data_IF_875573058000
#
_entry.id   IF_875573058000
#
_cell.length_a   1.000
_cell.length_b   1.000
_cell.length_c   1.000
_cell.angle_alpha   90.00
_cell.angle_beta   90.00
_cell.angle_gamma   90.00
#
_symmetry.space_group_name_H-M   'P 1'
#
loop_
_entity.id
_entity.type
_entity.pdbx_description
1 polymer ?
#
# COMPACT_ATOMS: atom_id res chain seq x y z
N UNK A 1 -15.80 -8.26 -14.56
CA UNK A 1 -14.56 -7.69 -13.76
C UNK A 1 -14.64 -9.00 -12.49
N UNK A 2 -13.60 -9.81 -12.44
CA UNK A 2 -13.71 -10.95 -11.73
C UNK A 2 -12.80 -10.07 -10.53
N UNK A 3 -12.98 -10.08 -8.99
CA UNK A 3 -12.43 -9.64 -7.99
C UNK A 3 -10.88 -10.95 -7.52
N UNK A 4 -10.41 -10.31 -6.78
CA UNK A 4 -9.42 -11.64 -6.31
C UNK A 4 -10.47 -12.83 -5.66
N UNK A 5 -11.45 -13.16 -4.78
CA UNK A 5 -12.05 -13.94 -5.20
C UNK A 5 -12.02 -15.40 -5.43
N UNK A 6 -12.09 -15.03 -7.21
CA UNK A 6 -11.94 -16.53 -8.23
C UNK A 6 -9.98 -16.81 -8.31
N UNK A 7 -9.70 -15.75 -7.91
CA UNK A 7 -8.40 -16.25 -8.65
C UNK A 7 -6.91 -15.98 -7.12
N UNK A 8 -7.91 -16.32 -5.53
CA UNK A 8 -6.84 -15.89 -4.76
C UNK A 8 -6.49 -16.65 -4.24
N UNK A 9 -6.17 -17.97 -4.74
CA UNK A 9 -5.00 -19.59 -4.41
C UNK A 9 -4.19 -19.03 -5.74
N UNK A 10 -4.07 -18.84 -6.43
CA UNK A 10 -3.78 -18.26 -7.90
C UNK A 10 -2.38 -17.40 -7.62
N UNK A 11 -3.30 -16.33 -7.19
CA UNK A 11 -2.47 -14.85 -6.27
C UNK A 11 -1.04 -15.49 -5.42
N UNK A 12 -1.99 -15.94 -4.29
CA UNK A 12 -0.93 -16.60 -3.63
C UNK A 12 0.24 -17.50 -3.46
N UNK A 13 -0.31 -18.27 -4.86
CA UNK A 13 0.80 -19.13 -5.42
C UNK A 13 2.26 -18.76 -5.72
N UNK A 14 1.48 -17.24 -6.65
CA UNK A 14 3.00 -16.67 -7.21
C UNK A 14 3.76 -15.96 -6.29
N UNK A 15 2.69 -15.20 -5.12
CA UNK A 15 3.60 -14.73 -4.45
C UNK A 15 4.43 -15.29 -3.29
N UNK A 16 4.07 -16.60 -3.21
CA UNK A 16 5.08 -17.63 -2.15
C UNK A 16 6.08 -18.67 -3.33
N UNK A 17 6.13 -18.32 -4.46
CA UNK A 17 7.20 -18.39 -5.74
C UNK A 17 8.06 -17.43 -5.69
N UNK A 18 7.77 -16.64 -5.86
CA UNK A 18 8.26 -14.92 -5.81
C UNK A 18 9.32 -14.59 -4.20
N UNK A 19 8.70 -15.84 -3.00
CA UNK A 19 9.24 -15.78 -2.16
C UNK A 19 9.05 -14.10 -1.56
N UNK A 20 7.93 -13.66 -1.59
CA UNK A 20 7.66 -12.88 -0.95
C UNK A 20 6.79 -12.48 0.65
N UNK A 21 7.17 -12.18 1.30
CA UNK A 21 7.29 -12.20 2.92
C UNK A 21 6.36 -11.30 3.02
N UNK A 22 5.68 -10.03 2.70
CA UNK A 22 4.77 -9.06 2.93
C UNK A 22 4.36 -8.77 1.76
N UNK A 23 3.41 -8.64 1.02
CA UNK A 23 2.57 -7.74 0.12
C UNK A 23 1.04 -7.54 0.38
N UNK A 24 1.19 -6.32 -0.37
CA UNK A 24 -0.14 -5.32 -0.20
C UNK A 24 -0.54 -5.74 -1.64
N UNK A 25 -2.08 -6.02 -1.48
CA UNK A 25 -2.83 -6.27 -2.78
C UNK A 25 -3.81 -5.23 -2.57
N UNK A 26 -4.67 -5.36 -3.73
CA UNK A 26 -5.44 -3.77 -3.84
C UNK A 26 -6.24 -4.12 -5.08
N UNK A 27 -7.38 -3.14 -5.04
CA UNK A 27 -8.71 -4.17 -5.82
C UNK A 27 -9.22 -5.37 -5.08
N UNK A 28 -9.32 -5.79 -3.98
CA UNK A 28 -9.34 -7.22 -3.27
C UNK A 28 -10.97 -8.00 -3.81
N UNK A 29 -11.76 -6.08 -3.63
CA UNK A 29 -12.98 -6.44 -3.91
C UNK A 29 -14.06 -7.15 -3.23
N UNK A 30 -13.29 -7.77 -1.68
CA UNK A 30 -14.13 -8.11 -0.61
C UNK A 30 -14.97 -7.59 0.13
N UNK A 31 -15.80 -8.27 0.48
CA UNK A 31 -16.61 -7.35 1.54
C UNK A 31 -16.28 -7.88 2.68
N UNK A 32 -16.40 -6.98 3.89
CA UNK A 32 -15.92 -6.73 5.38
C UNK A 32 -14.68 -6.56 5.73
N UNK A 33 -14.67 -7.20 7.13
CA UNK A 33 -13.08 -6.85 7.08
C UNK A 33 -12.86 -8.11 8.32
N UNK A 34 -11.43 -8.94 7.91
CA UNK A 34 -11.23 -9.65 8.75
C UNK A 34 -9.90 -10.74 8.00
N UNK A 35 -9.63 -11.53 8.58
CA UNK A 35 -8.42 -12.63 8.83
C UNK A 35 -8.87 -13.92 8.42
N UNK A 36 -8.12 -14.76 7.41
CA UNK A 36 -8.10 -15.85 6.97
C UNK A 36 -6.61 -16.56 6.43
N UNK A 37 -6.55 -17.70 6.31
CA UNK A 37 -5.24 -18.23 6.13
C UNK A 37 -5.69 -19.32 4.44
N UNK A 38 -4.55 -18.48 3.75
CA UNK A 38 -4.47 -18.56 2.18
C UNK A 38 -3.06 -19.52 2.02
N UNK A 39 -3.02 -20.08 1.57
CA UNK A 39 -1.87 -21.53 1.01
C UNK A 39 -1.02 -21.05 2.41
N UNK A 40 0.62 -20.49 2.55
CA UNK A 40 1.47 -20.49 3.31
C UNK A 40 1.50 -18.72 3.88
N UNK A 41 0.06 -17.71 3.65
CA UNK A 41 -0.04 -16.60 4.33
C UNK A 41 -1.26 -16.52 4.95
N UNK A 42 -0.73 -15.27 5.76
CA UNK A 42 -2.12 -14.80 6.83
C UNK A 42 -2.66 -13.81 5.73
N UNK A 43 -3.86 -13.44 5.31
CA UNK A 43 -4.27 -12.77 5.01
C UNK A 43 -5.07 -11.64 5.54
N UNK A 44 -4.71 -10.65 5.83
CA UNK A 44 -5.68 -9.28 6.67
C UNK A 44 -6.04 -8.72 5.38
N UNK A 45 -7.44 -8.36 5.83
CA UNK A 45 -8.28 -7.81 4.62
C UNK A 45 -9.51 -6.78 5.00
N UNK A 46 -9.32 -5.40 4.05
CA UNK A 46 -9.99 -4.47 4.57
C UNK A 46 -11.06 -4.01 3.25
N UNK A 47 -12.48 -4.89 2.93
CA UNK A 47 -13.37 -4.30 2.05
C UNK A 47 -14.33 -3.18 2.17
N UNK A 48 -15.31 -3.38 1.28
CA UNK A 48 -16.48 -2.16 1.57
C UNK A 48 -17.76 -3.26 2.35
N UNK A 49 -18.60 -2.50 3.12
CA UNK A 49 -19.47 -3.02 3.64
C UNK A 49 -20.41 -3.74 2.85
N UNK A 50 -20.61 -5.11 3.33
CA UNK A 50 -21.19 -6.02 2.98
C UNK A 50 -22.76 -5.67 1.81
N UNK A 51 -23.08 -5.06 2.49
CA UNK A 51 -24.66 -4.46 1.76
C UNK A 51 -24.19 -3.22 0.77
N UNK A 52 -22.99 -3.32 0.20
CA UNK A 52 -22.54 -2.32 -0.71
C UNK A 52 -22.06 -2.94 -1.92
N UNK A 53 -22.15 -2.45 -2.97
CA UNK A 53 -21.63 -4.02 -4.30
C UNK A 53 -19.99 -3.60 -4.23
N UNK A 54 -19.48 -4.60 -4.21
CA UNK A 54 -18.02 -4.58 -4.04
C UNK A 54 -17.47 -4.05 -5.25
N UNK A 55 -16.66 -3.13 -4.36
CA UNK A 55 -15.77 -2.28 -5.15
C UNK A 55 -14.38 -1.51 -4.39
N UNK A 56 -13.22 -1.42 -4.40
CA UNK A 56 -11.92 -1.25 -4.18
C UNK A 56 -11.45 -2.26 -2.84
N UNK A 57 -10.90 -2.10 -1.95
CA UNK A 57 -10.69 -2.89 -0.90
C UNK A 57 -8.72 -3.70 -1.18
N UNK A 58 -8.46 -3.23 -0.03
CA UNK A 58 -7.06 -3.74 0.41
C UNK A 58 -7.11 -4.55 1.24
N UNK A 59 -5.70 -5.56 1.23
CA UNK A 59 -4.93 -6.22 1.83
C UNK A 59 -3.74 -6.32 2.33
N UNK A 60 -3.57 -7.06 3.37
CA UNK A 60 -1.88 -7.87 3.59
C UNK A 60 -2.30 -9.01 3.30
N UNK A 61 -1.08 -9.67 2.55
CA UNK A 61 -0.74 -11.14 2.16
C UNK A 61 0.91 -11.48 3.47
N UNK A 62 0.91 -11.83 4.68
CA UNK A 62 1.74 -11.77 5.53
C UNK A 62 2.59 -12.98 5.50
N UNK A 63 3.80 -13.96 5.10
CA UNK A 63 3.90 -14.92 4.93
C UNK A 63 4.14 -15.86 6.57
N UNK A 64 2.88 -16.86 7.31
CA UNK A 64 3.18 -17.47 8.25
C UNK A 64 4.41 -17.40 9.10
N UNK A 65 5.57 -17.79 8.52
CA UNK A 65 7.26 -17.77 9.30
C UNK A 65 6.89 -16.34 10.15
N UNK A 66 6.11 -15.14 9.37
CA UNK A 66 6.24 -13.92 10.41
C UNK A 66 4.93 -13.82 11.38
N UNK A 67 4.09 -15.12 11.44
CA UNK A 67 2.79 -14.93 12.67
C UNK A 67 3.37 -14.73 13.81
N UNK A 68 4.08 -14.72 14.57
CA UNK A 68 4.45 -14.56 15.93
C UNK A 68 5.55 -12.99 15.86
N UNK A 69 5.52 -12.37 14.93
CA UNK A 69 5.67 -11.67 14.79
C UNK A 69 4.61 -10.24 14.55
N UNK A 70 3.61 -10.51 14.42
CA UNK A 70 2.88 -9.71 14.28
C UNK A 70 1.62 -9.43 15.59
N UNK A 71 1.65 -7.80 15.58
CA UNK A 71 1.31 -7.63 17.07
C UNK A 71 -0.14 -6.77 17.20
N UNK A 72 -0.88 -6.18 16.18
CA UNK A 72 -1.74 -5.69 15.94
C UNK A 72 -1.81 -5.53 14.30
N UNK A 73 -3.17 -5.14 14.22
CA UNK A 73 -3.53 -4.94 12.70
C UNK A 73 -4.72 -3.58 12.71
N UNK A 74 -4.91 -2.73 12.00
CA UNK A 74 -6.23 -2.07 12.30
C UNK A 74 -7.11 -1.87 10.76
N UNK A 75 -8.26 -2.50 10.70
CA UNK A 75 -8.60 -2.64 9.14
C UNK A 75 -9.13 -1.23 9.53
N UNK A 76 -8.74 0.20 8.71
CA UNK A 76 -9.42 1.39 8.75
C UNK A 76 -10.52 1.61 7.99
N UNK A 77 -10.56 1.76 6.40
CA UNK A 77 -11.43 1.53 5.61
C UNK A 77 -11.19 1.10 4.48
N UNK A 78 -12.06 0.64 3.40
CA UNK A 78 -11.64 0.07 2.07
C UNK A 78 -10.38 0.02 1.54
N UNK A 79 -9.32 1.29 1.97
CA UNK A 79 -8.74 2.12 1.08
C UNK A 79 -6.95 1.75 1.92
N UNK A 80 -6.89 1.50 3.11
CA UNK A 80 -6.39 1.54 4.07
C UNK A 80 -6.00 0.54 5.67
N UNK A 81 -5.30 0.08 5.03
CA UNK A 81 -5.13 -0.72 6.66
C UNK A 81 -3.98 -0.46 7.38
N UNK A 82 -3.39 -1.17 8.35
CA UNK A 82 -2.20 -0.83 9.26
C UNK A 82 -1.54 -2.00 10.16
N UNK A 83 -0.71 -2.56 10.07
CA UNK A 83 0.09 -3.62 10.43
C UNK A 83 1.36 -3.45 10.92
N UNK A 84 1.45 -4.24 12.27
CA UNK A 84 2.71 -3.47 13.58
C UNK A 84 3.02 -5.24 13.43
N UNK A 85 4.39 -5.20 13.23
CA UNK A 85 5.32 -6.34 13.16
C UNK A 85 6.69 -6.12 14.03
N UNK A 86 6.98 -6.73 15.07
CA UNK A 86 7.93 -6.60 15.91
C UNK A 86 9.30 -7.85 15.84
N UNK A 87 10.42 -7.60 14.61
CA UNK A 87 11.59 -8.63 14.15
C UNK A 87 13.02 -8.26 14.25
N UNK A 88 13.29 -8.83 15.30
CA UNK A 88 15.02 -8.89 15.35
C UNK A 88 15.14 -7.17 16.16
N UNK A 89 14.66 -6.73 17.49
CA UNK A 89 14.38 -5.73 17.99
C UNK A 89 14.11 -4.42 17.52
N UNK A 90 13.46 -4.55 15.54
CA UNK A 90 12.75 -3.49 15.05
C UNK A 90 11.07 -3.76 15.08
N UNK A 91 10.47 -2.44 15.30
CA UNK A 91 9.25 -2.11 15.38
C UNK A 91 9.14 -1.30 13.70
N UNK A 92 8.07 -2.03 12.95
CA UNK A 92 7.37 -2.18 11.90
C UNK A 92 6.03 -2.03 11.61
N UNK A 93 5.86 -0.43 11.10
CA UNK A 93 4.74 -0.08 10.63
C UNK A 93 4.27 -0.59 8.96
N UNK A 94 3.31 -1.21 8.67
CA UNK A 94 3.29 -1.66 7.39
C UNK A 94 1.69 -0.93 7.12
N UNK A 95 1.66 0.51 5.86
CA UNK A 95 0.40 0.80 5.64
C UNK A 95 -0.15 0.14 4.66
N UNK A 96 -0.82 -0.47 4.11
CA UNK A 96 -1.03 -0.94 2.93
C UNK A 96 -2.41 -0.33 2.22
N UNK A 97 -2.62 0.62 1.36
CA UNK A 97 -3.13 1.81 0.61
C UNK A 97 -3.27 1.34 -0.78
N UNK A 98 -5.31 1.85 -1.23
CA UNK A 98 -5.36 1.72 -2.70
C UNK A 98 -6.26 3.15 -2.52
N UNK A 99 -5.10 4.12 -3.74
CA UNK A 99 -5.58 5.35 -3.38
C UNK A 99 -6.95 5.67 -4.48
N UNK A 100 -7.70 6.72 -4.41
CA UNK A 100 -8.54 6.96 -5.52
C UNK A 100 -7.87 6.88 -6.90
N UNK A 101 -8.47 6.42 -7.82
CA UNK A 101 -8.03 6.73 -9.01
C UNK A 101 -8.09 8.40 -9.59
N UNK A 102 -7.07 8.75 -11.01
CA UNK A 102 -7.14 9.92 -10.96
C UNK A 102 -8.56 10.75 -11.44
N UNK A 103 -9.25 9.81 -12.00
CA UNK A 103 -10.89 10.85 -12.34
C UNK A 103 -11.43 10.85 -11.32
N UNK A 104 -11.04 10.49 -10.11
CA UNK A 104 -12.11 11.01 -9.24
C UNK A 104 -11.81 12.47 -8.81
N UNK A 105 -12.89 13.11 -7.82
CA UNK A 105 -12.84 14.70 -7.84
C UNK A 105 -11.64 14.72 -7.04
N UNK A 106 -11.21 15.86 -6.78
CA UNK A 106 -9.47 16.62 -5.84
C UNK A 106 -10.25 16.85 -4.31
N UNK A 107 -11.27 16.62 -3.69
CA UNK A 107 -11.82 16.58 -2.69
C UNK A 107 -11.73 15.11 -2.00
N UNK A 108 -12.24 14.35 -2.84
CA UNK A 108 -11.97 12.85 -2.74
C UNK A 108 -10.21 12.48 -2.05
N UNK A 109 -9.74 13.24 -3.42
CA UNK A 109 -8.21 13.07 -2.80
C UNK A 109 -7.38 13.97 -2.50
N UNK A 110 -8.15 14.90 -1.95
CA UNK A 110 -7.60 15.73 -0.48
C UNK A 110 -8.05 15.27 0.83
N UNK A 111 -8.77 14.38 0.77
CA UNK A 111 -9.46 13.77 1.95
C UNK A 111 -8.60 12.20 2.09
N UNK A 112 -8.35 11.63 1.27
CA UNK A 112 -7.62 10.46 1.10
C UNK A 112 -5.97 10.89 1.61
N UNK A 113 -5.07 11.90 1.17
CA UNK A 113 -3.95 12.37 1.59
C UNK A 113 -4.10 12.84 2.87
N UNK A 114 -5.01 13.77 2.96
CA UNK A 114 -5.09 14.29 4.44
C UNK A 114 -5.47 12.97 5.81
N UNK A 115 -6.11 12.07 5.19
CA UNK A 115 -6.44 11.16 6.12
C UNK A 115 -4.94 10.38 6.72
N UNK A 116 -4.29 9.46 5.46
CA UNK A 116 -2.75 9.34 5.41
C UNK A 116 -1.79 9.51 6.47
N UNK A 117 -2.17 11.27 6.04
CA UNK A 117 -1.12 11.66 6.68
C UNK A 117 -1.28 11.93 8.24
N UNK A 118 -2.70 11.95 8.54
CA UNK A 118 -2.98 12.37 10.22
C UNK A 118 -2.19 10.83 10.42
N UNK A 119 -3.03 9.36 10.43
CA UNK A 119 -2.43 8.49 10.53
C UNK A 119 -0.76 8.22 10.75
N UNK A 120 -0.18 8.92 9.57
CA UNK A 120 1.40 8.38 9.98
C UNK A 120 2.08 9.14 11.01
N UNK A 121 1.74 10.56 10.76
CA UNK A 121 1.69 11.27 12.41
C UNK A 121 1.84 11.00 13.23
N UNK A 122 0.53 9.98 13.89
CA UNK A 122 0.32 9.65 15.24
C UNK A 122 1.83 8.40 15.48
N UNK A 123 2.46 7.96 14.65
CA UNK A 123 3.41 6.99 14.46
C UNK A 123 4.75 7.22 14.99
N UNK A 124 4.83 7.05 16.06
CA UNK A 124 5.98 6.90 16.79
C UNK A 124 7.38 7.01 15.86
N UNK A 125 8.29 8.29 16.07
CA UNK A 125 9.69 8.09 15.60
C UNK A 125 10.13 7.11 15.26
N UNK A 126 10.24 6.13 16.40
CA UNK A 126 11.66 4.91 16.67
C UNK A 126 10.79 3.64 15.65
N UNK A 127 10.17 3.54 15.15
CA UNK A 127 9.75 2.82 14.45
C UNK A 127 9.35 2.53 12.99
N UNK A 128 9.94 1.47 12.14
CA UNK A 128 10.25 1.79 10.73
C UNK A 128 8.58 1.61 10.30
N UNK A 129 9.09 2.73 9.38
CA UNK A 129 7.64 2.84 8.23
C UNK A 129 7.80 2.70 7.04
N UNK A 130 6.99 1.13 6.65
CA UNK A 130 6.65 1.09 4.86
C UNK A 130 5.37 1.51 4.79
N UNK A 131 5.10 2.33 3.47
CA UNK A 131 3.47 2.80 2.79
C UNK A 131 3.91 2.06 1.90
N UNK A 132 2.86 1.19 1.03
CA UNK A 132 2.44 0.13 0.30
C UNK A 132 1.52 -0.11 -0.21
N UNK A 133 1.46 -0.22 -1.37
CA UNK A 133 0.09 -0.46 -2.42
C UNK A 133 0.02 0.58 -3.65
N UNK A 134 -1.46 0.69 -4.02
CA UNK A 134 -1.11 1.21 -5.47
C UNK A 134 -2.19 3.12 -4.90
N UNK A 135 -0.78 4.05 -5.61
CA UNK A 135 -1.21 5.26 -4.97
C UNK A 135 -2.03 6.17 -6.45
N UNK A 136 -2.29 5.43 -7.23
CA UNK A 136 -2.65 5.79 -8.82
C UNK A 136 -1.52 6.36 -8.63
N UNK A 137 -0.65 6.70 -8.56
CA UNK A 137 -0.10 7.69 -8.65
C UNK A 137 1.46 7.86 -9.85
N UNK A 138 1.65 9.21 -10.68
CA UNK A 138 2.70 9.19 -11.23
C UNK A 138 3.72 10.62 -10.99
N UNK A 139 4.37 9.87 -10.59
CA UNK A 139 5.51 10.88 -9.08
C UNK A 139 6.98 11.80 -10.22
N UNK A 140 6.63 11.49 -11.39
CA UNK A 140 7.82 11.95 -12.46
C UNK A 140 9.25 11.26 -11.85
N UNK A 141 10.28 11.88 -11.86
CA UNK A 141 11.69 12.67 -11.52
C UNK A 141 12.27 13.39 -11.29
N UNK A 142 13.03 13.41 -9.87
CA UNK A 142 14.01 14.31 -9.76
C UNK A 142 15.48 14.46 -10.25
N UNK A 143 16.86 15.00 -9.71
CA UNK A 143 17.64 14.83 -9.55
C UNK A 143 17.85 15.34 -8.12
N UNK A 144 18.82 14.80 -7.27
CA UNK A 144 18.63 14.97 -5.96
C UNK A 144 17.78 15.41 -5.08
N UNK A 145 16.73 15.23 -5.55
CA UNK A 145 15.16 15.19 -4.40
C UNK A 145 15.13 14.21 -3.25
N UNK A 146 15.00 14.37 -1.74
CA UNK A 146 14.98 14.13 -0.92
C UNK A 146 13.88 13.02 -1.27
N UNK A 147 12.88 12.97 -1.93
CA UNK A 147 11.12 12.48 -2.26
C UNK A 147 10.99 11.44 -3.31
N UNK A 148 11.90 12.06 -4.62
CA UNK A 148 11.54 11.38 -5.56
C UNK A 148 13.36 10.75 -5.98
N UNK A 149 13.29 9.96 -6.89
CA UNK A 149 14.44 9.73 -7.23
C UNK A 149 15.08 9.95 -9.03
N UNK A 150 15.98 9.81 -9.05
CA UNK A 150 16.31 10.27 -11.18
C UNK A 150 16.07 9.45 -11.90
N UNK A 151 15.70 8.17 -11.25
CA UNK A 151 15.26 7.00 -11.93
C UNK A 151 14.02 6.77 -12.63
N UNK A 152 13.31 7.44 -11.84
CA UNK A 152 11.36 7.61 -11.63
C UNK A 152 11.34 7.67 -13.15
N UNK A 153 9.75 8.31 -13.48
CA UNK A 153 9.62 8.39 -14.55
C UNK A 153 9.42 9.96 -15.40
N UNK A 154 10.14 9.94 -16.34
CA UNK A 154 10.25 11.16 -16.94
C UNK A 154 9.63 12.18 -17.51
N UNK A 155 8.23 11.87 -17.91
CA UNK A 155 7.57 12.10 -18.73
C UNK A 155 5.90 13.13 -18.26
N UNK A 156 5.94 12.27 -16.45
CA UNK A 156 4.25 12.73 -16.01
C UNK A 156 4.49 12.98 -14.87
N UNK A 157 3.95 14.43 -14.40
CA UNK A 157 3.33 14.22 -12.78
C UNK A 157 1.75 13.95 -12.83
N UNK A 158 1.11 13.37 -12.46
CA UNK A 158 0.12 13.55 -12.46
C UNK A 158 -0.44 14.11 -10.87
N UNK A 159 -2.23 14.45 -10.72
CA UNK A 159 -2.04 14.78 -9.71
C UNK A 159 -2.33 14.32 -8.04
N UNK A 160 -2.48 13.30 -8.24
CA UNK A 160 -1.78 12.13 -7.06
C UNK A 160 -0.64 11.95 -6.76
N UNK A 161 0.37 11.74 -7.89
CA UNK A 161 1.82 12.39 -7.64
C UNK A 161 2.37 13.81 -7.16
N UNK A 162 1.64 14.69 -7.62
CA UNK A 162 1.79 15.96 -6.49
C UNK A 162 1.59 15.96 -4.95
N UNK A 163 0.40 15.12 -4.90
CA UNK A 163 -0.44 15.13 -3.35
C UNK A 163 0.72 14.21 -2.66
N UNK A 164 0.82 12.78 -3.58
CA UNK A 164 2.19 11.83 -2.81
C UNK A 164 3.16 12.65 -2.48
N UNK A 165 3.85 13.38 -3.11
CA UNK A 165 5.39 14.14 -3.50
C UNK A 165 5.20 14.92 -1.85
N UNK A 166 3.69 15.70 -2.17
CA UNK A 166 3.75 16.85 -0.76
C UNK A 166 3.54 16.40 0.24
N UNK A 167 2.97 15.45 0.99
CA UNK A 167 2.62 13.92 1.61
C UNK A 167 4.07 13.98 2.62
N UNK A 168 4.88 12.78 1.13
CA UNK A 168 6.05 12.13 1.67
C UNK A 168 6.75 13.62 2.14
N UNK A 169 6.96 14.96 1.46
CA UNK A 169 8.15 15.75 2.13
C UNK A 169 7.81 16.07 2.95
N UNK A 170 6.26 16.36 3.25
CA UNK A 170 6.09 16.77 4.91
C UNK A 170 6.43 16.11 5.69
N UNK A 171 6.22 14.71 5.33
CA UNK A 171 6.34 13.48 6.38
C UNK A 171 8.13 12.71 6.30
N UNK A 172 8.63 13.70 5.73
CA UNK A 172 10.01 13.33 5.36
C UNK A 172 10.33 11.67 4.88
N UNK A 173 9.34 11.59 4.21
CA UNK A 173 9.36 9.92 3.51
C UNK A 173 10.05 9.93 1.81
N UNK A 174 10.64 8.73 1.19
CA UNK A 174 10.74 8.59 0.41
C UNK A 174 9.95 7.39 -0.72
N UNK A 175 9.92 8.25 -2.07
CA UNK A 175 9.21 7.09 -2.88
C UNK A 175 10.28 6.25 -3.57
N UNK A 176 10.32 4.93 -3.26
CA UNK A 176 11.39 4.30 -3.73
C UNK A 176 11.39 3.92 -4.57
N UNK A 177 10.36 3.38 -5.84
CA UNK A 177 10.70 3.67 -7.04
C UNK A 177 11.24 4.02 -8.13
N UNK A 178 11.43 5.45 -7.72
CA UNK A 178 12.80 6.45 -8.74
C UNK A 178 14.21 6.35 -8.07
N UNK A 179 14.43 6.19 -6.87
CA UNK A 179 15.99 5.77 -6.49
C UNK A 179 16.31 4.69 -7.11
N UNK A 180 15.97 3.68 -7.88
CA UNK A 180 16.90 2.60 -8.16
C UNK A 180 16.78 2.35 -9.87
N UNK A 181 17.59 2.05 -10.47
CA UNK A 181 17.31 1.94 -11.85
C UNK A 181 16.46 1.13 -12.13
N UNK A 182 15.12 0.88 -12.45
CA UNK A 182 14.29 -0.01 -13.76
C UNK A 182 14.22 0.13 -14.95
N UNK A 183 13.54 -1.29 -15.62
CA UNK A 183 13.15 -0.89 -16.87
C UNK A 183 11.93 -0.43 -16.59
N UNK A 184 11.89 0.48 -17.78
CA UNK A 184 10.82 1.55 -17.75
C UNK A 184 9.41 1.51 -18.05
N UNK A 185 8.63 -0.37 -18.11
CA UNK A 185 7.74 -0.74 -18.40
C UNK A 185 7.21 -1.36 -16.39
N UNK A 186 8.03 -0.68 -15.78
CA UNK A 186 8.27 -0.80 -14.06
C UNK A 186 8.58 0.65 -13.42
N UNK A 187 7.91 1.52 -14.20
CA UNK A 187 7.72 2.86 -13.54
C UNK A 187 6.75 3.36 -14.07
N UNK A 188 5.57 2.73 -14.48
CA UNK A 188 4.44 3.32 -14.40
C UNK A 188 3.55 2.56 -13.39
N UNK A 189 2.55 2.64 -12.96
CA UNK A 189 1.62 2.70 -11.88
C UNK A 189 0.44 2.67 -12.45
#
# INVERSE_FOLDING_TARGET
MQGIRTKQQEVFSEINKMKIDICVLTETKKKGKGTETVGEYIHIFSGVNKETRAKRGVSVAIHKRLKNNIKSWDEIDEQIITVEIHKNHRQMIIIGVYAPSDDADPLTKDMFFNKQTHIISDIKHDKELFLLGDFNSRTGTETNSPVVGQYGERSTTNDNGLRLRGMCESLNLKIMNGFFPHRDIHKFT
#
